data_IF_543352916861
#
_entry.id   IF_543352916861
#
_cell.length_a   1.000
_cell.length_b   1.000
_cell.length_c   1.000
_cell.angle_alpha   90.00
_cell.angle_beta   90.00
_cell.angle_gamma   90.00
#
_symmetry.space_group_name_H-M   'P 1'
#
loop_
_entity.id
_entity.type
_entity.pdbx_description
1 polymer ?
#
# COMPACT_ATOMS: atom_id res chain seq x y z
N UNK A 1 -19.11 -9.69 -3.62
CA UNK A 1 -20.25 -10.01 -1.71
C UNK A 1 -20.56 -9.18 -1.04
N UNK A 2 -19.77 -8.65 -0.40
CA UNK A 2 -19.70 -7.74 0.67
C UNK A 2 -20.67 -6.55 0.43
N UNK A 3 -21.07 -5.54 -0.97
CA UNK A 3 -21.66 -4.89 -1.33
C UNK A 3 -22.81 -5.49 -1.68
N UNK A 4 -23.00 -6.86 -1.97
CA UNK A 4 -24.30 -7.49 -2.30
C UNK A 4 -25.05 -7.79 -1.08
N UNK A 5 -24.61 -8.25 -0.17
CA UNK A 5 -25.32 -8.37 1.54
C UNK A 5 -25.20 -6.99 2.14
N UNK A 6 -24.80 -5.97 1.94
CA UNK A 6 -24.90 -4.92 2.38
C UNK A 6 -26.20 -4.00 1.63
N UNK A 7 -26.66 -4.24 0.32
CA UNK A 7 -27.63 -3.80 0.24
C UNK A 7 -28.77 -4.52 0.08
N UNK A 8 -28.48 -6.04 0.09
CA UNK A 8 -29.59 -6.67 0.84
C UNK A 8 -30.35 -6.25 2.37
N UNK A 9 -29.71 -5.86 3.32
CA UNK A 9 -29.90 -5.81 4.96
C UNK A 9 -30.44 -4.06 4.70
N UNK A 10 -29.33 -2.87 4.19
CA UNK A 10 -29.58 -2.04 4.54
C UNK A 10 -30.93 -1.08 2.91
N UNK A 11 -31.57 -2.15 2.33
CA UNK A 11 -32.34 -2.04 0.91
C UNK A 11 -33.67 -1.60 0.86
N UNK A 12 -34.16 -1.76 2.51
CA UNK A 12 -35.37 -1.05 3.42
C UNK A 12 -35.03 0.93 3.63
N UNK A 13 -34.02 1.22 3.90
CA UNK A 13 -34.17 2.68 4.41
C UNK A 13 -33.13 3.24 3.94
N UNK A 14 -31.90 2.54 3.10
CA UNK A 14 -31.28 3.75 1.73
C UNK A 14 -30.85 3.64 0.37
N UNK A 15 -32.01 2.69 -0.10
CA UNK A 15 -31.80 2.61 -1.36
C UNK A 15 -30.64 1.63 -1.52
N UNK A 16 -30.11 1.55 -2.95
CA UNK A 16 -29.05 0.70 -3.77
C UNK A 16 -27.65 1.15 -3.78
N UNK A 17 -27.03 0.47 -2.93
CA UNK A 17 -25.54 1.39 -3.43
C UNK A 17 -24.47 0.72 -4.13
N UNK A 18 -23.59 1.67 -5.26
CA UNK A 18 -23.40 0.96 -6.25
C UNK A 18 -21.34 0.28 -5.63
N UNK A 19 -21.42 1.05 -4.03
CA UNK A 19 -19.89 0.75 -3.73
C UNK A 19 -20.11 1.33 -1.61
N UNK A 20 -19.16 1.31 -1.51
CA UNK A 20 -18.36 1.22 0.08
C UNK A 20 -17.40 2.11 -0.05
N UNK A 21 -17.30 2.85 1.18
CA UNK A 21 -15.79 2.89 1.57
C UNK A 21 -15.08 2.65 1.87
N UNK A 22 -13.63 1.93 2.30
CA UNK A 22 -13.08 0.98 2.53
C UNK A 22 -13.02 0.88 4.04
N UNK A 23 -13.47 1.86 4.92
CA UNK A 23 -13.18 2.13 6.54
C UNK A 23 -14.54 1.06 6.58
N UNK A 24 -15.84 0.88 5.96
CA UNK A 24 -16.90 0.46 6.09
C UNK A 24 -16.71 -1.30 6.38
N UNK A 25 -15.26 -1.63 5.84
CA UNK A 25 -14.89 -3.41 6.25
C UNK A 25 -14.76 -3.50 7.81
N UNK A 26 -14.07 -2.54 8.54
CA UNK A 26 -14.42 -2.38 9.89
C UNK A 26 -16.06 -2.34 10.54
N UNK A 27 -16.88 -2.20 10.39
CA UNK A 27 -18.10 -2.79 10.30
C UNK A 27 -18.74 -4.31 10.12
N UNK A 28 -17.93 -4.98 9.33
CA UNK A 28 -18.33 -6.48 9.39
C UNK A 28 -17.88 -7.01 10.39
N UNK A 29 -16.88 -6.17 11.23
CA UNK A 29 -16.32 -7.05 12.84
C UNK A 29 -17.49 -6.83 13.49
N UNK A 30 -17.97 -5.59 13.44
CA UNK A 30 -19.07 -5.16 14.61
C UNK A 30 -20.72 -5.82 14.50
N UNK A 31 -20.81 -6.13 13.47
CA UNK A 31 -22.20 -6.83 13.07
C UNK A 31 -22.53 -7.94 13.75
N UNK A 32 -22.85 -8.57 14.41
CA UNK A 32 -23.48 -9.51 15.30
C UNK A 32 -24.73 -9.94 14.79
N UNK A 33 -24.60 -11.81 14.30
CA UNK A 33 -26.09 -12.55 14.48
C UNK A 33 -26.92 -11.98 15.77
N UNK A 34 -28.07 -12.56 15.36
CA UNK A 34 -29.17 -11.98 16.04
C UNK A 34 -29.32 -13.21 17.91
N UNK A 35 -28.74 -13.77 17.61
CA UNK A 35 -28.28 -15.05 18.75
C UNK A 35 -26.82 -14.41 18.95
N UNK A 36 -26.19 -13.36 18.45
CA UNK A 36 -24.76 -13.17 18.89
C UNK A 36 -23.66 -13.71 19.52
N UNK A 37 -23.91 -14.80 18.17
CA UNK A 37 -22.73 -15.95 18.65
C UNK A 37 -21.47 -15.96 17.72
N UNK A 38 -21.55 -15.03 16.30
CA UNK A 38 -21.21 -15.04 15.11
C UNK A 38 -21.35 -13.57 14.27
N UNK A 39 -20.23 -13.09 14.09
CA UNK A 39 -19.96 -11.29 13.01
C UNK A 39 -20.77 -11.82 11.89
N UNK A 40 -21.15 -10.69 10.98
CA UNK A 40 -21.19 -10.57 9.74
C UNK A 40 -19.69 -10.99 8.75
N UNK A 41 -18.73 -11.15 9.37
CA UNK A 41 -17.44 -11.17 9.05
C UNK A 41 -17.50 -13.08 8.74
N UNK A 42 -17.90 -13.83 9.94
CA UNK A 42 -18.05 -15.19 9.56
C UNK A 42 -18.99 -15.83 9.22
N UNK A 43 -19.57 -15.14 9.33
CA UNK A 43 -20.72 -15.48 7.93
C UNK A 43 -20.76 -15.13 6.63
N UNK A 44 -19.64 -14.45 5.83
CA UNK A 44 -19.30 -14.18 4.28
C UNK A 44 -18.27 -15.08 4.57
N UNK A 45 -17.04 -15.55 5.23
CA UNK A 45 -15.94 -16.61 5.06
C UNK A 45 -16.61 -17.74 5.04
N UNK A 46 -17.71 -18.15 5.85
CA UNK A 46 -18.54 -19.09 5.63
C UNK A 46 -19.13 -19.58 3.98
N UNK A 47 -20.01 -18.51 4.10
CA UNK A 47 -20.51 -18.31 2.47
C UNK A 47 -19.08 -18.17 1.45
N UNK A 48 -18.14 -18.25 1.37
CA UNK A 48 -17.11 -17.37 0.58
C UNK A 48 -16.66 -19.58 0.13
N UNK A 49 -16.19 -19.83 1.28
CA UNK A 49 -15.69 -21.35 1.13
C UNK A 49 -16.81 -22.26 0.82
N UNK A 50 -18.13 -21.78 1.06
CA UNK A 50 -19.31 -23.09 0.47
C UNK A 50 -19.48 -22.73 -1.10
N UNK A 51 -19.34 -21.64 -1.55
CA UNK A 51 -19.73 -20.75 -2.38
C UNK A 51 -19.16 -20.43 -4.09
N UNK A 52 -17.79 -20.12 -3.31
CA UNK A 52 -16.74 -19.62 -4.08
C UNK A 52 -15.09 -19.61 -3.34
N UNK A 53 -15.40 -21.04 -3.54
CA UNK A 53 -14.04 -22.04 -2.91
C UNK A 53 -12.31 -21.20 -3.25
N UNK A 54 -12.43 -21.05 -4.68
CA UNK A 54 -11.68 -20.13 -5.31
C UNK A 54 -10.93 -18.99 -4.70
N UNK A 55 -12.03 -17.77 -4.06
CA UNK A 55 -11.49 -17.03 -3.22
C UNK A 55 -11.05 -16.93 -2.18
N UNK A 56 -11.21 -17.97 -1.28
CA UNK A 56 -10.60 -18.71 0.09
C UNK A 56 -9.18 -18.36 0.13
N UNK A 57 -8.25 -18.27 -0.82
CA UNK A 57 -6.61 -17.80 -1.05
C UNK A 57 -6.65 -16.42 -1.56
N UNK A 58 -7.55 -15.23 -1.55
CA UNK A 58 -7.05 -14.48 -2.13
C UNK A 58 -5.94 -12.81 -1.11
N UNK A 59 -6.41 -13.52 -0.15
CA UNK A 59 -5.03 -13.05 0.84
C UNK A 59 -3.91 -13.14 0.86
N UNK A 60 -3.51 -14.57 0.10
CA UNK A 60 -2.50 -14.88 -0.57
C UNK A 60 -1.60 -13.87 -1.76
N UNK A 61 -2.58 -13.08 -2.53
CA UNK A 61 -1.82 -12.22 -3.30
C UNK A 61 -1.77 -10.64 -3.11
N UNK A 62 -2.01 -10.62 -1.67
CA UNK A 62 -1.65 -9.58 -0.63
C UNK A 62 -0.41 -9.59 -0.22
N UNK A 63 0.92 -10.06 -1.10
CA UNK A 63 1.96 -10.43 -0.47
C UNK A 63 2.43 -9.00 0.57
N UNK A 64 2.32 -7.72 0.13
CA UNK A 64 3.31 -6.98 1.22
C UNK A 64 2.72 -5.49 1.81
N UNK A 65 1.18 -6.67 2.18
CA UNK A 65 0.19 -5.38 2.42
C UNK A 65 0.92 -5.06 4.15
N UNK A 66 1.30 -5.89 5.09
CA UNK A 66 1.50 -5.89 5.90
C UNK A 66 2.65 -4.59 6.42
N UNK A 67 3.69 -5.06 5.98
CA UNK A 67 5.03 -4.32 5.39
C UNK A 67 4.80 -2.96 4.78
N UNK A 68 3.78 -2.70 4.14
CA UNK A 68 3.83 -1.34 3.29
C UNK A 68 2.89 -0.78 4.09
N UNK A 69 1.48 -1.21 5.09
CA UNK A 69 0.70 -0.61 6.26
C UNK A 69 1.53 0.05 6.96
N UNK A 70 2.95 -0.48 7.43
CA UNK A 70 4.26 0.31 8.09
C UNK A 70 4.64 1.26 7.77
N UNK A 71 5.07 1.32 6.58
CA UNK A 71 5.84 2.40 5.54
C UNK A 71 5.20 3.44 5.60
N UNK A 72 5.84 4.75 6.34
CA UNK A 72 5.41 6.02 5.73
C UNK A 72 5.90 6.28 4.26
N UNK A 73 5.04 6.42 3.01
CA UNK A 73 5.47 6.53 1.72
C UNK A 73 6.40 8.36 1.70
N UNK A 74 5.64 9.32 2.72
CA UNK A 74 6.02 10.41 2.94
C UNK A 74 7.26 10.85 3.07
N UNK A 75 7.74 10.26 4.06
CA UNK A 75 8.86 9.85 5.21
C UNK A 75 10.27 9.60 4.04
N UNK A 76 9.98 8.14 3.06
CA UNK A 76 10.82 7.63 1.96
C UNK A 76 10.88 8.89 1.38
N UNK A 77 9.95 9.35 0.39
CA UNK A 77 9.91 10.23 -0.64
C UNK A 77 11.00 11.18 0.14
N UNK A 78 10.97 11.98 1.78
CA UNK A 78 11.37 13.05 1.79
C UNK A 78 13.01 12.36 1.95
N UNK A 79 13.92 11.54 2.15
CA UNK A 79 14.82 10.88 2.60
C UNK A 79 15.24 10.88 0.95
N UNK A 80 14.42 10.47 -0.10
CA UNK A 80 15.16 10.52 -0.84
C UNK A 80 15.48 11.75 -2.04
N UNK A 81 14.62 12.72 -1.56
CA UNK A 81 14.69 14.27 -2.13
C UNK A 81 15.92 14.33 -1.66
N UNK A 82 16.47 14.17 0.19
CA UNK A 82 17.71 14.44 0.42
C UNK A 82 18.81 13.57 0.12
N UNK A 83 18.74 12.64 -0.23
CA UNK A 83 20.06 11.59 -1.01
C UNK A 83 20.12 12.77 -2.22
N UNK A 84 19.19 12.67 -2.72
CA UNK A 84 19.40 13.28 -4.16
C UNK A 84 20.42 14.79 -4.09
N UNK A 85 20.00 15.66 -2.85
CA UNK A 85 20.39 17.21 -3.19
C UNK A 85 21.85 16.89 -2.30
N UNK A 86 22.16 15.64 -1.41
CA UNK A 86 23.69 15.42 -1.44
C UNK A 86 24.31 15.02 -2.57
N UNK A 87 23.81 14.06 -3.45
CA UNK A 87 24.58 13.64 -4.66
C UNK A 87 24.88 15.02 -5.68
N UNK A 88 23.94 15.96 -5.54
CA UNK A 88 23.77 16.91 -6.67
C UNK A 88 25.15 17.93 -6.00
N UNK A 89 24.91 18.47 -4.57
CA UNK A 89 26.34 18.85 -3.70
C UNK A 89 27.78 18.19 -3.92
N UNK A 90 27.90 16.78 -3.76
CA UNK A 90 28.72 16.19 -4.26
C UNK A 90 29.23 16.33 -5.66
N UNK A 91 28.94 16.67 -6.68
CA UNK A 91 28.58 16.83 -8.20
C UNK A 91 29.34 18.38 -8.20
N UNK A 92 28.43 19.20 -7.47
CA UNK A 92 29.08 20.59 -7.38
C UNK A 92 30.96 20.50 -6.54
N UNK A 93 30.61 19.96 -5.49
CA UNK A 93 32.00 20.10 -5.25
C UNK A 93 33.72 19.24 -6.07
N UNK A 94 32.65 18.22 -6.94
CA UNK A 94 33.65 17.87 -7.42
C UNK A 94 34.03 18.43 -8.40
N UNK A 95 33.68 19.35 -9.37
CA UNK A 95 33.62 20.40 -10.27
C UNK A 95 34.53 21.29 -9.77
N UNK A 96 34.79 21.43 -8.58
CA UNK A 96 35.25 22.51 -7.88
C UNK A 96 36.36 22.50 -7.20
N UNK A 97 36.78 20.77 -6.99
CA UNK A 97 37.90 20.41 -6.59
C UNK A 97 38.26 19.67 -7.87
N UNK A 98 39.22 19.87 -9.05
CA UNK A 98 39.81 19.35 -10.10
C UNK A 98 40.26 18.30 -9.54
N UNK A 99 40.35 17.00 -10.42
CA UNK A 99 41.21 15.68 -9.87
C UNK A 99 40.83 15.11 -8.54
N UNK A 100 39.48 15.05 -7.69
CA UNK A 100 39.51 14.01 -6.87
C UNK A 100 38.95 12.68 -7.35
N UNK A 101 40.04 11.67 -7.30
CA UNK A 101 39.70 10.63 -7.97
C UNK A 101 38.44 9.54 -6.68
N UNK A 102 39.09 9.85 -5.55
CA UNK A 102 37.59 9.30 -4.92
C UNK A 102 36.27 9.88 -4.79
N UNK A 103 36.00 11.26 -5.51
CA UNK A 103 34.53 11.70 -5.66
C UNK A 103 34.16 11.14 -7.00
N UNK A 104 35.23 11.48 -8.21
CA UNK A 104 34.87 10.89 -9.07
C UNK A 104 34.31 8.99 -8.91
N UNK A 105 34.91 8.38 -8.71
CA UNK A 105 34.15 6.75 -8.30
C UNK A 105 33.35 6.80 -7.21
N UNK A 106 33.11 7.74 -6.70
CA UNK A 106 31.89 7.62 -5.41
C UNK A 106 30.21 7.99 -6.58
N UNK A 107 30.64 9.33 -7.57
CA UNK A 107 29.87 9.45 -8.05
C UNK A 107 29.44 9.05 -9.36
N UNK A 108 30.68 7.96 -10.17
CA UNK A 108 30.04 6.99 -11.26
C UNK A 108 29.43 5.74 -10.17
N UNK A 109 29.62 5.63 -9.53
CA UNK A 109 28.99 4.13 -9.03
C UNK A 109 27.23 4.32 -8.08
N UNK A 110 27.57 5.86 -7.49
CA UNK A 110 26.32 6.33 -6.92
C UNK A 110 25.28 6.73 -8.14
N UNK A 111 25.49 7.53 -8.77
CA UNK A 111 24.66 8.13 -9.94
C UNK A 111 23.68 7.38 -10.45
N UNK A 112 23.99 5.79 -10.74
CA UNK A 112 22.91 5.03 -11.36
C UNK A 112 21.79 4.81 -9.90
N UNK A 113 22.37 4.40 -9.52
CA UNK A 113 21.71 3.51 -8.22
C UNK A 113 20.93 4.88 -7.98
N UNK A 114 21.05 6.39 -7.73
CA UNK A 114 19.94 7.10 -6.93
C UNK A 114 19.13 7.41 -8.50
N UNK A 115 19.25 7.17 -9.91
CA UNK A 115 18.41 7.36 -11.02
C UNK A 115 17.40 6.48 -11.05
N UNK A 116 17.60 5.51 -10.45
CA UNK A 116 16.56 3.75 -10.33
C UNK A 116 16.23 4.70 -8.94
N UNK A 117 16.70 4.98 -7.58
CA UNK A 117 15.67 5.40 -6.81
C UNK A 117 14.49 6.35 -6.99
N UNK A 118 14.98 7.03 -7.92
CA UNK A 118 13.98 8.05 -8.49
C UNK A 118 13.05 7.68 -9.02
N UNK A 119 13.41 6.93 -10.30
CA UNK A 119 12.46 5.76 -10.97
C UNK A 119 11.24 5.03 -9.63
N UNK A 120 12.08 4.48 -9.04
CA UNK A 120 11.25 3.29 -8.17
C UNK A 120 10.17 4.12 -7.45
N UNK A 121 10.85 5.67 -7.16
CA UNK A 121 10.00 6.59 -6.13
C UNK A 121 8.78 7.28 -6.76
N UNK A 122 8.77 7.47 -8.32
CA UNK A 122 7.91 8.13 -9.15
C UNK A 122 6.99 7.03 -9.42
N UNK A 123 7.16 5.59 -9.06
CA UNK A 123 6.25 4.74 -9.22
C UNK A 123 5.71 4.23 -8.40
N UNK A 124 6.21 4.56 -7.29
CA UNK A 124 5.57 4.61 -5.67
C UNK A 124 4.57 5.39 -5.35
N UNK A 125 3.95 6.05 -6.02
CA UNK A 125 3.29 7.81 -5.79
C UNK A 125 2.13 7.50 -6.94
#
# INVERSE_FOLDING_TARGET
IVLAFGNYMNSSKRGAAYGFRLQSLDALLEMKSTDRKQTLLHYLVKVIAEKYPELTGFHSDLHFLDKAGSVSLDSVLADVRSLQRGLELTQREFVRQDDCVVLKEFLRANSPIMDKLLADSKTAQ
#
